data_IF_276342976525
#
_entry.id   IF_276342976525
#
_cell.length_a   1.000
_cell.length_b   1.000
_cell.length_c   1.000
_cell.angle_alpha   90.00
_cell.angle_beta   90.00
_cell.angle_gamma   90.00
#
_symmetry.space_group_name_H-M   'P 1'
#
loop_
_entity.id
_entity.type
_entity.pdbx_description
1 polymer ?
#
# COMPACT_ATOMS: atom_id res chain seq x y z
N UNK A 1 -12.10 13.78 -5.54
CA UNK A 1 -11.30 12.62 -5.47
C UNK A 1 -11.70 11.22 -4.40
N UNK A 2 -12.07 10.21 -5.21
CA UNK A 2 -12.39 9.15 -3.81
C UNK A 2 -10.88 8.68 -3.84
N UNK A 3 -10.78 8.47 -2.08
CA UNK A 3 -9.85 8.18 -1.13
C UNK A 3 -9.56 6.15 -1.42
N UNK A 4 -8.65 5.79 -1.68
CA UNK A 4 -8.63 4.42 -1.18
C UNK A 4 -7.60 3.35 -0.83
N UNK A 5 -8.34 2.52 -0.33
CA UNK A 5 -6.85 1.83 0.70
C UNK A 5 -5.69 1.56 -0.06
N UNK A 6 -4.15 1.03 0.80
CA UNK A 6 -3.24 0.39 -0.41
C UNK A 6 -3.77 -0.61 -1.00
N UNK A 7 -4.69 -1.51 -0.27
CA UNK A 7 -5.15 -2.93 -1.07
C UNK A 7 -6.20 -2.45 -2.43
N UNK A 8 -6.69 -1.77 -2.09
CA UNK A 8 -7.49 -1.44 -3.39
C UNK A 8 -6.84 -0.40 -4.22
N UNK A 9 -5.87 0.19 -4.11
CA UNK A 9 -4.93 0.69 -4.90
C UNK A 9 -4.30 -0.40 -5.79
N UNK A 10 -3.58 -1.07 -5.30
CA UNK A 10 -2.52 -2.31 -5.78
C UNK A 10 -3.88 -3.04 -6.65
N UNK A 11 -5.23 -3.06 -6.09
CA UNK A 11 -5.76 -4.50 -6.67
C UNK A 11 -6.39 -3.05 -8.14
N UNK A 12 -6.32 -2.25 -8.18
CA UNK A 12 -7.01 -1.62 -9.14
C UNK A 12 -5.61 -1.44 -10.04
N UNK A 13 -4.69 -1.74 -10.04
CA UNK A 13 -3.53 -1.69 -10.95
C UNK A 13 -2.85 -3.16 -11.19
N UNK A 14 -4.31 -4.13 -10.80
CA UNK A 14 -4.16 -5.84 -11.13
C UNK A 14 -2.89 -6.33 -10.59
N UNK A 15 -2.42 -5.88 -9.67
CA UNK A 15 -1.02 -6.87 -8.91
C UNK A 15 -1.27 -7.34 -7.93
N UNK A 16 -0.80 -9.04 -7.42
CA UNK A 16 -1.15 -9.65 -6.48
C UNK A 16 -0.42 -9.03 -5.42
N UNK A 17 0.08 -8.95 -4.30
CA UNK A 17 0.36 -9.20 -3.16
C UNK A 17 1.81 -9.05 -3.23
N UNK A 18 1.64 -10.60 -3.98
CA UNK A 18 3.44 -11.18 -3.61
C UNK A 18 4.08 -10.53 -4.77
N UNK A 19 3.14 -9.88 -6.02
CA UNK A 19 3.78 -9.29 -7.17
C UNK A 19 4.68 -8.17 -6.65
N UNK A 20 3.06 -6.64 -6.05
CA UNK A 20 3.74 -5.66 -5.54
C UNK A 20 4.62 -5.63 -4.40
N UNK A 21 4.69 -6.74 -3.49
CA UNK A 21 5.86 -6.65 -1.90
C UNK A 21 7.62 -6.95 -3.30
N UNK A 22 7.38 -7.40 -4.22
CA UNK A 22 8.50 -7.93 -4.66
C UNK A 22 9.02 -6.46 -5.45
N UNK A 23 8.03 -5.87 -6.04
CA UNK A 23 8.33 -4.27 -7.22
C UNK A 23 8.57 -3.72 -5.97
N UNK A 24 8.43 -3.49 -4.87
CA UNK A 24 8.51 -2.58 -3.39
C UNK A 24 9.58 -3.01 -2.77
N UNK A 25 10.55 -4.02 -3.12
CA UNK A 25 11.26 -4.79 -2.10
C UNK A 25 11.09 -5.25 -1.15
N UNK A 26 10.03 -5.49 -0.63
CA UNK A 26 10.05 -6.14 0.75
C UNK A 26 9.02 -6.80 0.35
N UNK A 27 9.36 -7.77 1.89
CA UNK A 27 8.42 -9.36 2.20
C UNK A 27 7.05 -9.15 2.07
N UNK A 28 6.66 -10.52 1.63
CA UNK A 28 4.57 -10.03 1.16
C UNK A 28 3.82 -9.84 2.27
N UNK A 29 4.97 -10.75 3.84
CA UNK A 29 4.08 -10.64 5.15
C UNK A 29 4.40 -8.84 5.47
N UNK A 30 5.68 -7.68 5.02
CA UNK A 30 5.59 -6.60 5.30
C UNK A 30 4.49 -6.22 4.55
N UNK A 31 4.32 -5.92 3.38
CA UNK A 31 2.97 -5.30 2.54
C UNK A 31 1.38 -6.11 3.16
N UNK A 32 1.31 -6.96 3.39
CA UNK A 32 0.76 -7.22 3.89
C UNK A 32 0.26 -6.74 5.62
N UNK A 33 0.62 -6.29 6.19
CA UNK A 33 1.05 -5.66 7.38
C UNK A 33 0.74 -4.36 7.45
N UNK A 34 1.04 -3.68 6.17
CA UNK A 34 0.93 -2.42 5.33
C UNK A 34 -0.70 -2.35 4.89
N UNK A 35 -1.17 -3.10 4.58
CA UNK A 35 -2.72 -2.98 3.98
C UNK A 35 -3.15 -3.28 5.26
N UNK A 36 -2.83 -3.48 6.34
CA UNK A 36 -4.18 -4.25 7.19
C UNK A 36 -3.77 -3.31 8.64
N UNK A 37 -3.14 -2.35 8.19
CA UNK A 37 -3.02 -1.17 9.50
C UNK A 37 -1.96 -1.89 10.37
N UNK A 38 -1.25 -2.83 10.43
CA UNK A 38 -0.03 -3.58 11.61
C UNK A 38 1.10 -2.47 11.74
N UNK A 39 1.45 -2.18 10.20
CA UNK A 39 2.33 -1.15 10.44
C UNK A 39 2.18 -0.37 9.28
N UNK A 40 3.19 0.73 8.81
CA UNK A 40 3.20 1.61 8.09
C UNK A 40 4.17 2.09 7.39
N UNK A 41 4.23 2.19 6.02
CA UNK A 41 5.53 2.34 5.39
C UNK A 41 6.32 3.73 5.59
N UNK A 42 7.60 3.70 5.44
CA UNK A 42 8.24 4.75 5.44
C UNK A 42 8.13 5.84 4.61
N UNK A 43 8.75 6.64 4.66
CA UNK A 43 8.01 7.84 3.89
C UNK A 43 9.01 7.49 2.34
N UNK A 44 9.68 6.63 1.77
CA UNK A 44 10.75 5.88 0.70
C UNK A 44 10.20 5.28 0.44
N UNK A 45 9.39 4.41 1.00
CA UNK A 45 8.20 3.40 0.54
C UNK A 45 7.05 4.06 0.58
N UNK A 46 6.20 5.17 0.59
CA UNK A 46 5.38 5.28 0.08
C UNK A 46 5.36 6.20 -1.61
N UNK A 47 6.54 6.51 -1.58
CA UNK A 47 6.90 7.01 -2.83
C UNK A 47 7.07 6.11 -3.72
N UNK A 48 7.40 5.06 -3.70
CA UNK A 48 7.74 3.78 -4.40
C UNK A 48 5.82 3.36 -4.68
N UNK A 49 5.56 2.94 -3.56
CA UNK A 49 3.69 2.96 -3.68
C UNK A 49 2.87 3.97 -4.64
N UNK A 50 3.46 4.71 -4.54
CA UNK A 50 2.41 5.65 -5.42
C UNK A 50 2.89 5.58 -7.22
N UNK A 51 4.04 5.25 -7.06
CA UNK A 51 4.94 5.52 -8.44
C UNK A 51 3.97 4.09 -9.36
N UNK A 52 4.19 2.83 -8.56
CA UNK A 52 3.49 1.48 -8.66
C UNK A 52 2.04 1.46 -9.16
N UNK A 53 1.31 2.30 -8.22
CA UNK A 53 0.04 1.94 -7.80
C UNK A 53 -0.57 3.03 -9.07
N UNK A 54 0.11 4.30 -9.36
CA UNK A 54 -0.22 5.13 -10.31
C UNK A 54 -1.15 6.26 -8.97
N UNK A 55 -1.09 6.42 -8.38
CA UNK A 55 -1.41 7.18 -7.52
C UNK A 55 -1.09 8.49 -6.47
N UNK A 56 -1.79 9.10 -6.11
CA UNK A 56 -0.47 10.38 -5.22
C UNK A 56 -0.84 10.30 -3.66
N UNK A 57 -0.14 10.46 -2.75
CA UNK A 57 -0.14 10.05 -1.58
C UNK A 57 -1.27 10.32 -0.72
N UNK A 58 -2.00 11.72 -1.47
CA UNK A 58 -3.33 11.92 -1.36
C UNK A 58 -4.70 11.35 -1.56
N UNK A 59 -4.61 9.99 -2.32
CA UNK A 59 -5.62 9.33 -2.60
C UNK A 59 -5.49 8.34 -1.93
N UNK A 60 -4.51 8.15 -0.84
CA UNK A 60 -4.71 6.69 0.09
C UNK A 60 -5.20 6.92 0.99
N UNK A 61 -5.33 6.05 1.67
CA UNK A 61 -5.91 6.02 3.42
C UNK A 61 -4.74 4.99 3.80
N UNK A 62 -4.65 5.16 5.12
CA UNK A 62 -4.09 4.73 5.86
C UNK A 62 -4.88 3.88 6.57
N UNK A 63 -5.07 2.66 7.05
CA UNK A 63 -6.35 2.02 7.88
C UNK A 63 -5.46 1.74 9.07
N UNK A 64 -5.87 2.75 10.11
CA UNK A 64 -5.65 2.50 11.54
C UNK A 64 -5.17 0.76 12.14
N UNK A 65 -3.87 0.82 12.96
CA UNK A 65 -3.81 -0.07 13.66
C UNK A 65 -4.81 -0.90 14.77
N UNK A 66 -5.60 0.02 15.22
CA UNK A 66 -6.84 -0.14 16.41
C UNK A 66 -7.82 0.14 15.74
N UNK A 67 -8.31 0.16 15.14
CA UNK A 67 -9.72 0.88 14.44
C UNK A 67 -10.73 0.42 14.85
N UNK A 68 -10.68 0.12 16.06
CA UNK A 68 -11.93 -0.31 17.06
C UNK A 68 -12.80 -0.05 16.44
#
# INVERSE_FOLDING_TARGET
>A
MAKMTLKAARVNVALSQKAAATALGVSNKTLGNWESGVSFPKADQIEKICVLYSVSYDDLIFLPNDSL
#
